data_IF_681258563279
#
_entry.id   IF_681258563279
#
_cell.length_a   1.000
_cell.length_b   1.000
_cell.length_c   1.000
_cell.angle_alpha   90.00
_cell.angle_beta   90.00
_cell.angle_gamma   90.00
#
_symmetry.space_group_name_H-M   'P 1'
#
loop_
_entity.id
_entity.type
_entity.pdbx_description
1 polymer ?
#
# COMPACT_ATOMS: atom_id res chain seq x y z
N UNK A 1 2.45 31.54 28.69
CA UNK A 1 3.12 30.97 27.61
C UNK A 1 2.51 30.26 26.59
N UNK A 2 2.52 30.49 25.21
CA UNK A 2 1.77 30.12 23.93
C UNK A 2 2.87 29.39 23.81
N UNK A 3 3.58 28.52 23.49
CA UNK A 3 4.79 27.86 22.53
C UNK A 3 3.56 26.79 21.63
N UNK A 4 3.54 27.56 20.02
CA UNK A 4 3.08 26.71 19.13
C UNK A 4 3.44 25.57 18.52
N UNK A 5 2.49 24.15 18.60
CA UNK A 5 3.56 22.70 17.68
C UNK A 5 2.43 22.74 16.78
N UNK A 6 2.96 23.04 15.18
CA UNK A 6 2.28 22.71 13.83
C UNK A 6 2.71 21.57 13.57
N UNK A 7 1.99 20.40 13.02
CA UNK A 7 2.38 19.22 12.66
C UNK A 7 2.74 19.84 11.34
N UNK A 8 3.85 19.48 10.24
CA UNK A 8 3.83 19.92 8.57
C UNK A 8 3.77 18.67 8.20
N UNK A 9 4.22 17.53 8.78
CA UNK A 9 4.42 16.09 8.58
C UNK A 9 3.96 14.86 9.07
N UNK A 10 2.85 14.35 8.33
CA UNK A 10 2.50 12.86 9.32
C UNK A 10 3.07 11.62 8.27
N UNK A 11 3.30 10.43 9.08
CA UNK A 11 3.39 8.85 8.40
C UNK A 11 1.75 8.37 8.30
N UNK A 12 2.02 7.67 7.24
CA UNK A 12 1.03 6.89 6.80
C UNK A 12 0.11 6.55 8.52
N UNK A 13 -1.26 6.12 8.99
CA UNK A 13 -1.52 5.64 9.62
C UNK A 13 -1.11 4.03 9.73
N UNK A 14 -1.07 3.89 8.78
CA UNK A 14 -0.63 2.16 8.72
C UNK A 14 1.34 1.81 8.82
N UNK A 15 1.82 2.89 9.24
CA UNK A 15 2.96 2.95 9.53
C UNK A 15 3.27 2.34 10.53
N UNK A 16 4.42 1.07 10.90
CA UNK A 16 4.42 0.68 12.35
C UNK A 16 5.83 1.73 13.15
N UNK A 17 5.98 1.99 14.25
CA UNK A 17 6.95 2.52 14.95
C UNK A 17 7.38 1.38 15.89
N UNK A 18 8.90 1.15 15.80
CA UNK A 18 9.84 0.42 16.56
C UNK A 18 10.88 1.07 17.16
N UNK A 19 11.16 0.88 18.96
CA UNK A 19 12.34 1.26 19.42
C UNK A 19 13.49 0.28 18.74
N UNK A 20 14.81 1.13 18.84
CA UNK A 20 16.02 0.57 18.76
C UNK A 20 15.95 -0.31 19.36
N UNK A 21 15.58 -0.67 21.09
CA UNK A 21 16.12 -1.97 21.63
C UNK A 21 15.22 -2.95 20.94
N UNK A 22 14.19 -3.31 20.21
CA UNK A 22 13.28 -4.24 19.13
C UNK A 22 14.25 -4.26 18.35
N UNK A 23 15.06 -4.04 17.23
CA UNK A 23 15.74 -4.20 16.73
C UNK A 23 17.34 -4.31 17.00
N UNK A 24 17.79 -4.08 18.13
CA UNK A 24 19.29 -4.25 18.31
C UNK A 24 19.11 -4.92 20.00
N UNK A 25 19.91 -6.24 20.10
CA UNK A 25 20.16 -6.68 21.08
C UNK A 25 21.38 -7.11 21.51
N UNK A 26 22.68 -7.26 22.50
CA UNK A 26 23.83 -7.08 22.70
C UNK A 26 23.45 -8.61 22.13
N UNK A 27 24.55 -9.25 21.54
CA UNK A 27 25.23 -10.34 21.02
C UNK A 27 26.52 -10.76 21.95
N UNK A 28 26.60 -11.93 21.90
CA UNK A 28 27.89 -12.52 22.47
C UNK A 28 29.44 -11.75 22.04
N UNK A 29 30.06 -11.61 23.15
CA UNK A 29 31.11 -10.81 22.68
C UNK A 29 31.34 -9.88 22.52
N UNK A 30 29.93 -8.82 22.72
CA UNK A 30 29.79 -7.54 22.75
C UNK A 30 29.75 -7.41 20.81
N UNK A 31 29.26 -7.81 20.19
CA UNK A 31 29.04 -7.92 18.51
C UNK A 31 27.37 -7.03 18.81
N UNK A 32 26.75 -6.32 18.45
CA UNK A 32 25.16 -6.16 18.11
C UNK A 32 24.55 -7.47 17.15
N UNK A 33 23.78 -7.38 17.55
CA UNK A 33 22.40 -8.69 16.35
C UNK A 33 21.65 -8.05 16.27
N UNK A 34 21.21 -8.03 14.83
CA UNK A 34 20.30 -6.77 14.23
C UNK A 34 19.23 -8.03 14.57
N UNK A 35 17.85 -7.86 14.99
CA UNK A 35 16.77 -8.67 15.00
C UNK A 35 15.75 -7.74 13.68
N UNK A 36 15.04 -8.37 13.22
CA UNK A 36 13.61 -8.48 12.74
C UNK A 36 12.91 -8.44 13.55
N UNK A 37 12.47 -7.45 14.07
CA UNK A 37 11.35 -7.14 15.19
C UNK A 37 9.52 -7.42 14.78
N UNK A 38 9.20 -8.09 16.01
CA UNK A 38 7.94 -9.11 15.39
C UNK A 38 6.47 -8.11 15.11
N UNK A 39 6.40 -8.55 14.14
CA UNK A 39 4.62 -7.22 13.88
C UNK A 39 4.06 -7.20 14.23
N UNK A 40 4.25 -5.80 14.64
CA UNK A 40 3.17 -4.74 16.07
C UNK A 40 1.88 -4.65 14.41
N UNK A 41 0.18 -4.89 15.41
CA UNK A 41 -0.98 -4.01 14.83
C UNK A 41 -0.89 -2.85 14.97
N UNK A 42 -1.11 -2.15 13.37
CA UNK A 42 -0.69 -0.64 13.32
C UNK A 42 -1.82 -0.37 14.28
N UNK A 43 -2.94 -1.07 14.59
CA UNK A 43 -4.16 -0.20 15.43
C UNK A 43 -3.33 0.17 17.15
N UNK A 44 -2.46 -1.16 17.77
CA UNK A 44 -1.84 -0.85 18.82
C UNK A 44 -0.56 0.41 18.83
N UNK A 45 -0.47 0.74 17.96
CA UNK A 45 1.03 1.94 17.35
C UNK A 45 0.34 3.38 17.71
N UNK A 46 1.54 4.43 17.57
CA UNK A 46 0.99 5.45 17.11
C UNK A 46 0.42 5.90 15.90
N UNK A 47 -0.88 6.53 16.16
CA UNK A 47 -1.98 6.97 15.10
C UNK A 47 -1.00 8.19 14.24
N UNK A 48 -0.60 7.83 12.99
CA UNK A 48 -0.09 8.72 12.46
C UNK A 48 0.94 9.95 12.64
N UNK A 49 2.30 9.22 13.21
CA UNK A 49 3.33 10.05 13.99
C UNK A 49 3.76 11.01 12.88
N UNK A 50 4.09 11.94 13.80
CA UNK A 50 4.42 13.08 13.47
C UNK A 50 5.87 13.42 13.19
N UNK A 51 6.43 13.32 11.60
CA UNK A 51 8.24 13.27 11.02
C UNK A 51 8.65 14.50 10.87
N UNK A 52 7.46 15.74 11.05
CA UNK A 52 8.12 17.25 11.04
C UNK A 52 7.14 18.16 11.55
N UNK A 53 7.69 19.30 12.19
CA UNK A 53 7.08 19.92 13.12
C UNK A 53 7.58 21.30 12.80
N UNK A 54 6.53 22.10 13.18
CA UNK A 54 6.88 23.60 12.91
C UNK A 54 6.51 24.27 14.70
N UNK A 55 7.74 24.73 15.66
CA UNK A 55 7.63 24.81 17.05
C UNK A 55 8.47 26.26 16.65
N UNK A 56 7.00 26.90 16.85
CA UNK A 56 7.00 28.93 17.59
C UNK A 56 6.94 28.79 19.33
N UNK A 57 8.10 29.27 19.34
CA UNK A 57 8.05 29.73 20.86
C UNK A 57 8.79 31.30 21.36
N UNK A 58 8.39 31.72 22.55
CA UNK A 58 9.27 33.04 22.51
C UNK A 58 8.71 33.73 23.62
N UNK A 59 9.27 35.08 24.62
CA UNK A 59 8.76 35.23 25.75
C UNK A 59 7.71 36.77 25.47
N UNK A 60 6.75 36.72 26.29
CA UNK A 60 6.20 38.08 26.81
C UNK A 60 7.04 38.37 27.69
N UNK A 61 7.79 39.48 28.22
CA UNK A 61 8.74 40.33 29.09
C UNK A 61 10.64 39.27 28.74
N UNK A 62 10.95 39.96 28.65
CA UNK A 62 12.98 39.95 29.16
C UNK A 62 13.53 39.22 27.94
N UNK A 63 14.40 40.26 27.00
CA UNK A 63 15.61 39.43 26.55
C UNK A 63 15.57 38.50 25.33
N UNK A 64 14.60 37.07 25.49
CA UNK A 64 14.83 36.01 24.86
C UNK A 64 14.49 36.12 23.64
N UNK A 65 14.91 35.93 22.33
CA UNK A 65 14.92 36.33 21.07
C UNK A 65 13.75 35.04 20.46
N UNK A 66 12.63 35.21 19.81
CA UNK A 66 11.50 34.32 18.97
C UNK A 66 12.34 32.77 18.88
N UNK A 67 12.10 31.54 19.32
CA UNK A 67 12.16 30.66 19.24
C UNK A 67 11.35 30.11 17.90
N UNK A 68 12.04 30.20 16.85
CA UNK A 68 10.92 29.88 15.62
C UNK A 68 11.97 28.44 14.64
N UNK A 69 11.34 27.32 14.73
CA UNK A 69 12.13 25.91 14.48
C UNK A 69 11.21 25.26 13.75
N UNK A 70 11.40 24.65 12.44
CA UNK A 70 10.87 23.41 11.71
C UNK A 70 12.13 22.34 12.33
N UNK A 71 11.43 21.29 12.91
CA UNK A 71 12.07 20.03 13.04
C UNK A 71 11.71 18.77 12.12
N UNK A 72 12.78 18.23 11.73
CA UNK A 72 12.31 17.21 11.12
C UNK A 72 13.01 15.87 11.18
N UNK A 73 12.55 14.75 11.34
CA UNK A 73 12.90 13.33 12.07
C UNK A 73 14.05 12.43 11.22
N UNK A 74 13.84 12.91 9.96
CA UNK A 74 14.59 12.23 8.73
C UNK A 74 15.75 13.12 8.41
N UNK A 75 17.05 12.98 8.35
CA UNK A 75 17.81 13.56 7.36
C UNK A 75 17.98 13.53 6.27
N UNK A 76 17.97 12.05 5.70
CA UNK A 76 17.63 11.45 4.25
C UNK A 76 16.64 12.65 3.33
N UNK A 77 15.94 13.14 3.79
CA UNK A 77 14.73 14.08 3.00
C UNK A 77 15.30 15.05 2.05
N UNK A 78 16.85 15.17 2.43
CA UNK A 78 17.99 16.51 2.08
C UNK A 78 18.75 15.62 1.31
N UNK A 79 19.06 14.71 0.77
CA UNK A 79 19.74 14.26 0.19
C UNK A 79 20.04 14.00 -1.40
N UNK A 80 21.53 14.19 -1.87
CA UNK A 80 21.89 14.64 -3.18
C UNK A 80 21.36 13.82 -4.32
N UNK A 81 21.02 12.93 -3.99
CA UNK A 81 20.07 11.70 -4.83
C UNK A 81 18.99 11.78 -5.02
N UNK A 82 18.20 13.16 -4.40
CA UNK A 82 16.61 13.18 -4.46
C UNK A 82 17.00 14.50 -5.16
N UNK A 83 18.14 15.31 -5.25
CA UNK A 83 18.12 16.24 -6.25
C UNK A 83 18.51 16.04 -7.62
N UNK A 84 18.72 14.95 -7.90
CA UNK A 84 19.35 14.55 -9.09
C UNK A 84 18.18 13.84 -9.94
N UNK A 85 17.42 12.93 -8.74
CA UNK A 85 16.04 12.61 -9.69
C UNK A 85 15.16 13.60 -10.11
N UNK A 86 14.94 14.19 -9.07
CA UNK A 86 14.19 15.71 -9.21
C UNK A 86 14.55 16.38 -10.56
N UNK A 87 16.20 16.86 -11.04
CA UNK A 87 16.39 17.31 -11.63
C UNK A 87 16.28 16.26 -13.39
N UNK A 88 16.63 15.16 -13.12
CA UNK A 88 16.57 14.10 -14.42
C UNK A 88 15.45 13.97 -14.32
N UNK A 89 14.19 14.36 -13.81
CA UNK A 89 12.74 13.65 -13.62
C UNK A 89 12.53 11.88 -14.28
N UNK A 90 13.56 11.41 -12.98
CA UNK A 90 13.93 9.68 -13.48
C UNK A 90 12.62 8.93 -13.53
N UNK A 91 12.03 8.43 -14.00
CA UNK A 91 10.85 7.42 -13.72
C UNK A 91 9.13 8.53 -13.54
N UNK A 92 9.93 9.72 -13.79
CA UNK A 92 8.53 10.92 -13.78
C UNK A 92 8.25 10.91 -12.11
N UNK A 93 9.25 10.13 -11.65
CA UNK A 93 9.21 10.34 -9.65
C UNK A 93 8.78 12.02 -9.45
N UNK A 94 7.70 12.28 -8.81
CA UNK A 94 7.72 13.71 -8.68
C UNK A 94 7.76 13.65 -6.91
N UNK A 95 9.11 14.12 -6.78
CA UNK A 95 9.96 14.21 -5.31
C UNK A 95 9.16 15.22 -4.44
N UNK A 96 8.20 15.59 -3.71
CA UNK A 96 8.35 16.26 -3.35
C UNK A 96 8.80 16.41 -1.62
N UNK A 97 9.99 16.30 -0.88
CA UNK A 97 10.83 15.98 -0.21
C UNK A 97 11.68 17.59 -0.21
N UNK A 98 12.19 18.13 -1.91
CA UNK A 98 12.70 19.21 -1.87
C UNK A 98 11.83 20.20 -1.96
N UNK A 99 10.70 20.07 -2.24
CA UNK A 99 9.31 21.46 -2.19
C UNK A 99 9.44 21.43 -0.57
N UNK A 100 9.35 20.94 -0.25
CA UNK A 100 8.78 21.12 1.23
C UNK A 100 10.15 21.35 2.40
N UNK A 101 11.02 21.47 1.54
CA UNK A 101 12.47 21.60 2.65
C UNK A 101 12.64 23.37 2.50
N UNK A 102 12.53 23.54 1.06
CA UNK A 102 12.55 25.01 0.54
C UNK A 102 11.46 26.16 0.81
N UNK A 103 10.47 25.33 1.39
CA UNK A 103 9.01 25.94 2.05
C UNK A 103 9.55 25.95 3.35
N UNK A 104 10.17 25.21 4.16
CA UNK A 104 10.24 25.16 5.60
C UNK A 104 11.52 26.67 5.50
N UNK A 105 12.61 26.74 4.99
CA UNK A 105 13.68 27.53 4.69
C UNK A 105 13.05 28.69 4.44
N UNK A 106 12.25 29.60 3.70
CA UNK A 106 11.57 29.96 3.07
C UNK A 106 10.68 30.76 4.20
N UNK A 107 9.78 29.87 4.98
CA UNK A 107 9.62 30.42 6.36
C UNK A 107 10.33 30.24 7.81
N UNK A 108 11.47 29.94 8.00
CA UNK A 108 12.20 30.37 9.04
C UNK A 108 13.34 31.50 8.04
N UNK A 109 12.92 32.05 7.16
CA UNK A 109 13.68 33.59 6.60
C UNK A 109 13.22 34.34 6.70
N UNK A 110 11.30 33.89 6.97
CA UNK A 110 9.77 35.12 6.86
C UNK A 110 9.88 35.40 5.26
N UNK A 111 9.88 34.76 4.70
CA UNK A 111 9.96 35.30 2.88
C UNK A 111 8.22 33.60 2.80
N UNK A 112 7.49 34.80 2.94
CA UNK A 112 6.00 33.45 2.91
C UNK A 112 5.26 33.64 1.24
N UNK A 113 6.31 34.86 0.15
CA UNK A 113 5.39 35.00 -1.13
C UNK A 113 5.20 33.99 -1.81
N UNK A 114 5.84 33.16 -2.04
CA UNK A 114 6.11 31.81 -2.96
C UNK A 114 5.45 30.67 -2.42
N UNK A 115 5.17 30.69 -0.56
CA UNK A 115 5.06 29.58 0.00
C UNK A 115 3.31 28.60 -0.75
N UNK A 116 2.77 29.56 -0.77
CA UNK A 116 0.89 29.42 -1.18
C UNK A 116 0.98 28.63 -3.06
N UNK A 117 2.10 29.38 -3.72
CA UNK A 117 2.41 29.17 -5.34
C UNK A 117 2.77 27.95 -5.50
N UNK A 118 4.06 27.73 -4.74
CA UNK A 118 4.50 25.93 -4.32
C UNK A 118 3.73 24.93 -4.23
N UNK A 119 2.72 24.97 -3.27
CA UNK A 119 1.41 24.13 -2.73
C UNK A 119 0.45 24.18 -3.77
N UNK A 120 0.60 24.82 -4.91
CA UNK A 120 -0.43 24.23 -5.93
C UNK A 120 -0.68 23.43 -6.03
N UNK A 121 -0.90 22.05 -6.18
CA UNK A 121 -0.81 20.78 -7.20
C UNK A 121 -2.18 21.14 -8.04
N UNK A 122 -2.51 19.98 -9.48
CA UNK A 122 -3.13 19.86 -10.04
C UNK A 122 -4.03 18.14 -9.00
N UNK A 123 -5.02 18.78 -8.72
CA UNK A 123 -5.63 17.31 -8.25
C UNK A 123 -6.49 17.19 -9.60
N UNK A 124 -5.89 15.77 -9.50
CA UNK A 124 -6.25 14.93 -10.62
C UNK A 124 -7.91 14.49 -10.13
N UNK A 125 -8.61 14.98 -10.29
CA UNK A 125 -10.46 14.20 -9.97
C UNK A 125 -10.38 13.11 -10.89
N UNK A 126 -10.00 12.34 -9.45
CA UNK A 126 -9.91 10.72 -10.24
C UNK A 126 -11.98 10.29 -10.01
N UNK A 127 -11.88 9.23 -10.27
CA UNK A 127 -13.14 8.95 -9.82
C UNK A 127 -13.29 8.20 -8.52
N UNK A 128 -13.65 8.81 -7.66
CA UNK A 128 -13.82 9.27 -5.78
C UNK A 128 -14.20 7.85 -5.43
N UNK A 129 -15.26 7.64 -6.46
CA UNK A 129 -16.40 6.09 -5.66
C UNK A 129 -15.78 5.11 -6.88
N UNK A 130 -15.02 5.16 -7.39
CA UNK A 130 -14.81 3.69 -8.24
C UNK A 130 -13.30 3.66 -7.08
N UNK A 131 -12.26 4.23 -6.95
CA UNK A 131 -10.75 4.75 -6.16
C UNK A 131 -11.85 3.93 -4.99
N UNK A 132 -12.52 3.85 -3.95
CA UNK A 132 -13.22 3.64 -2.98
C UNK A 132 -13.32 2.42 -2.82
N UNK A 133 -13.94 1.86 -3.96
CA UNK A 133 -14.20 0.75 -3.85
C UNK A 133 -13.07 -0.45 -4.48
N UNK A 134 -12.47 -0.07 -5.28
CA UNK A 134 -10.83 -0.63 -5.83
C UNK A 134 -10.21 -1.05 -4.29
N UNK A 135 -10.06 0.05 -3.49
CA UNK A 135 -9.65 -0.15 -2.58
C UNK A 135 -9.99 -0.63 -1.01
N UNK A 136 -11.24 -0.95 -1.67
CA UNK A 136 -11.87 -2.03 -0.36
C UNK A 136 -11.11 -3.28 -1.13
N UNK A 137 -11.19 -3.96 -2.40
CA UNK A 137 -10.67 -5.08 -2.79
C UNK A 137 -9.34 -4.74 -2.50
N UNK A 138 -8.70 -3.53 -2.65
CA UNK A 138 -7.10 -4.18 -2.82
C UNK A 138 -6.49 -4.52 -1.21
N UNK A 139 -7.63 -3.95 0.04
CA UNK A 139 -7.24 -3.87 1.28
C UNK A 139 -7.73 -5.27 1.66
N UNK A 140 -8.84 -5.71 1.09
CA UNK A 140 -9.10 -7.41 1.58
C UNK A 140 -8.38 -8.27 0.89
N UNK A 141 -7.64 -7.71 -0.38
CA UNK A 141 -6.33 -8.97 -0.66
C UNK A 141 -5.06 -8.62 0.24
N UNK A 142 -4.93 -7.51 0.45
CA UNK A 142 -3.72 -7.13 1.24
C UNK A 142 -3.89 -8.24 2.58
N UNK A 143 -5.11 -8.39 3.86
CA UNK A 143 -5.57 -9.03 4.59
C UNK A 143 -5.35 -10.51 4.15
N UNK A 144 -6.16 -11.01 2.93
CA UNK A 144 -5.94 -12.48 2.07
C UNK A 144 -4.58 -12.92 2.11
N UNK A 145 -3.83 -11.77 1.76
CA UNK A 145 -2.29 -12.23 1.27
C UNK A 145 -1.58 -12.28 2.88
N UNK A 146 -1.70 -11.35 3.52
CA UNK A 146 -1.18 -11.81 4.86
C UNK A 146 -1.53 -12.75 6.01
N UNK A 147 -2.61 -13.15 5.67
CA UNK A 147 -3.06 -14.29 6.27
C UNK A 147 -2.67 -15.61 5.67
N UNK A 148 -2.57 -15.93 4.26
CA UNK A 148 -1.93 -16.84 3.56
C UNK A 148 -0.02 -16.78 3.98
N UNK A 149 0.65 -15.45 3.97
CA UNK A 149 1.79 -15.61 4.49
C UNK A 149 1.77 -16.13 5.86
N UNK A 150 1.30 -15.88 6.74
CA UNK A 150 1.26 -16.32 8.33
C UNK A 150 0.72 -17.84 8.42
N UNK A 151 -0.27 -18.42 7.56
CA UNK A 151 -0.62 -19.57 7.52
C UNK A 151 0.52 -20.33 7.28
N UNK A 152 1.41 -19.80 5.65
CA UNK A 152 2.68 -20.77 5.36
C UNK A 152 3.67 -20.84 6.06
N UNK A 153 4.26 -19.48 6.95
CA UNK A 153 4.85 -19.35 7.95
C UNK A 153 4.95 -20.85 8.96
N UNK A 154 3.68 -20.67 9.65
CA UNK A 154 3.24 -21.35 11.01
C UNK A 154 3.42 -23.07 10.26
N UNK A 155 3.82 -23.35 9.06
CA UNK A 155 3.73 -24.54 8.43
C UNK A 155 5.09 -24.74 8.47
N UNK A 156 6.24 -23.75 7.61
CA UNK A 156 7.31 -24.05 7.71
C UNK A 156 7.68 -23.67 9.01
N UNK A 157 7.55 -23.37 10.00
CA UNK A 157 8.29 -23.43 11.20
C UNK A 157 7.85 -24.68 11.63
N UNK A 158 6.34 -25.05 11.60
CA UNK A 158 6.47 -26.59 11.93
C UNK A 158 6.85 -27.57 11.56
N UNK A 159 7.26 -27.72 10.27
CA UNK A 159 8.63 -28.45 9.75
C UNK A 159 9.76 -28.12 10.16
N UNK A 160 10.47 -27.13 10.27
CA UNK A 160 11.40 -26.61 10.92
C UNK A 160 11.64 -27.92 12.13
N UNK A 161 10.62 -27.02 13.25
CA UNK A 161 10.44 -27.86 14.49
C UNK A 161 10.71 -29.33 14.29
N UNK A 162 9.79 -30.16 13.26
CA UNK A 162 9.99 -31.55 13.46
C UNK A 162 11.05 -32.03 12.85
N UNK A 163 11.95 -31.30 11.81
CA UNK A 163 13.31 -31.65 11.53
C UNK A 163 14.62 -31.64 12.90
N UNK A 164 14.73 -30.39 13.65
CA UNK A 164 15.11 -30.65 14.90
C UNK A 164 14.48 -31.63 15.82
N UNK A 165 14.02 -31.83 16.11
CA UNK A 165 13.78 -32.68 17.13
C UNK A 165 13.89 -33.88 16.85
N UNK A 166 13.76 -34.41 15.16
CA UNK A 166 14.35 -35.39 15.13
C UNK A 166 15.76 -35.74 15.03
N UNK A 167 16.36 -34.92 14.75
CA UNK A 167 18.05 -34.54 14.65
C UNK A 167 18.29 -34.57 16.18
N UNK A 168 18.03 -34.26 16.78
CA UNK A 168 18.01 -34.51 18.68
C UNK A 168 17.64 -35.69 18.65
N UNK A 169 16.50 -36.35 19.05
CA UNK A 169 16.25 -38.03 18.94
C UNK A 169 17.06 -38.91 18.61
N UNK A 170 18.34 -38.19 17.67
CA UNK A 170 19.21 -39.18 16.63
C UNK A 170 20.43 -39.26 17.76
N UNK A 171 20.74 -38.39 18.01
CA UNK A 171 21.80 -37.52 19.11
C UNK A 171 21.78 -38.02 20.53
N UNK A 172 20.57 -38.41 20.90
CA UNK A 172 20.43 -38.92 22.57
C UNK A 172 20.45 -40.46 22.41
N UNK A 173 20.09 -41.26 21.37
CA UNK A 173 19.97 -42.84 21.29
C UNK A 173 21.42 -43.47 21.74
N UNK A 174 21.49 -43.88 22.87
CA UNK A 174 23.08 -44.63 23.07
C UNK A 174 23.50 -45.73 23.05
N UNK A 175 22.40 -46.16 22.06
CA UNK A 175 22.75 -48.23 21.55
C UNK A 175 23.43 -47.95 20.37
N UNK A 176 24.43 -47.62 19.96
CA UNK A 176 24.66 -47.57 18.54
C UNK A 176 26.13 -47.16 18.88
N UNK A 177 26.88 -47.91 18.00
CA UNK A 177 28.69 -47.77 17.90
C UNK A 177 28.97 -46.14 17.21
N UNK A 178 30.04 -45.80 17.64
CA UNK A 178 30.28 -44.09 17.07
C UNK A 178 30.44 -44.53 15.78
N UNK A 179 31.04 -45.01 15.15
CA UNK A 179 31.49 -45.13 13.80
C UNK A 179 30.03 -45.35 12.99
N UNK A 180 29.28 -46.62 13.34
CA UNK A 180 28.04 -46.89 12.55
C UNK A 180 27.07 -45.88 13.01
N UNK A 181 26.42 -45.33 13.68
CA UNK A 181 26.07 -43.86 14.42
C UNK A 181 26.35 -42.83 13.20
N UNK A 182 27.27 -42.71 13.00
CA UNK A 182 27.74 -41.44 11.73
C UNK A 182 26.97 -41.77 10.88
N UNK A 183 27.57 -43.23 10.07
CA UNK A 183 26.96 -43.28 9.06
C UNK A 183 25.55 -43.40 8.98
N UNK A 184 24.93 -44.01 9.66
CA UNK A 184 23.42 -43.98 9.56
C UNK A 184 22.71 -42.62 9.54
N UNK A 185 23.33 -41.67 10.67
CA UNK A 185 22.90 -40.44 10.78
C UNK A 185 23.26 -39.34 9.69
N UNK A 186 24.18 -39.41 8.75
CA UNK A 186 24.12 -39.05 7.30
C UNK A 186 23.26 -39.48 6.60
N UNK A 187 23.00 -40.61 6.35
CA UNK A 187 21.81 -40.68 5.15
C UNK A 187 20.62 -40.93 5.96
N UNK A 188 20.80 -40.94 7.14
CA UNK A 188 19.06 -40.50 6.92
C UNK A 188 18.71 -38.52 7.39
N UNK A 189 19.80 -38.00 7.44
CA UNK A 189 19.86 -36.43 7.71
C UNK A 189 19.49 -36.46 5.95
N UNK A 190 20.30 -36.41 4.81
CA UNK A 190 20.18 -36.63 3.59
C UNK A 190 18.90 -36.78 3.42
N UNK A 191 18.43 -38.06 3.49
CA UNK A 191 17.36 -38.56 2.96
C UNK A 191 15.56 -37.30 3.48
N UNK A 192 15.88 -36.99 4.72
CA UNK A 192 15.60 -36.27 5.64
C UNK A 192 14.96 -34.67 5.60
N UNK A 193 16.50 -34.15 5.19
CA UNK A 193 16.69 -32.68 4.59
C UNK A 193 16.16 -32.67 2.97
N UNK A 194 16.12 -33.97 2.20
CA UNK A 194 15.53 -34.06 0.50
C UNK A 194 13.92 -33.81 1.23
N UNK A 195 13.28 -34.79 1.97
CA UNK A 195 11.95 -34.80 2.02
C UNK A 195 11.32 -33.50 2.53
N UNK A 196 12.13 -33.27 3.57
CA UNK A 196 11.51 -31.45 4.55
C UNK A 196 12.08 -30.31 3.34
N UNK A 197 12.74 -30.36 2.32
CA UNK A 197 12.83 -29.68 1.09
C UNK A 197 11.58 -29.52 0.05
N UNK A 198 11.59 -30.60 -0.28
CA UNK A 198 10.31 -30.56 -0.94
C UNK A 198 9.00 -30.56 -0.53
N UNK A 199 8.86 -30.56 1.07
CA UNK A 199 7.71 -30.15 1.80
C UNK A 199 7.60 -28.71 2.15
N UNK A 200 9.23 -28.03 2.07
CA UNK A 200 9.05 -26.80 1.92
C UNK A 200 8.64 -25.98 0.62
N UNK A 201 8.85 -26.25 -0.41
CA UNK A 201 8.88 -26.28 -1.93
C UNK A 201 7.26 -26.34 -2.12
N UNK A 202 6.98 -27.15 -1.67
CA UNK A 202 5.25 -27.46 -1.80
C UNK A 202 4.21 -26.28 -0.97
N UNK A 203 4.77 -25.94 0.30
CA UNK A 203 4.59 -25.06 1.29
C UNK A 203 4.80 -23.69 -0.01
N UNK A 204 5.81 -23.34 0.00
CA UNK A 204 5.83 -22.03 -0.93
C UNK A 204 5.15 -21.95 -2.05
N UNK A 205 4.79 -23.08 -3.04
CA UNK A 205 4.42 -22.81 -4.09
C UNK A 205 2.66 -23.25 -3.75
N UNK A 206 2.08 -23.94 -3.00
CA UNK A 206 0.98 -23.56 -2.38
C UNK A 206 0.32 -22.14 -1.92
N UNK A 207 1.03 -21.71 -1.21
CA UNK A 207 1.12 -19.65 -0.70
C UNK A 207 1.28 -18.92 -1.76
N UNK A 208 2.12 -19.22 -3.43
CA UNK A 208 2.20 -18.36 -4.40
C UNK A 208 0.67 -18.18 -5.14
N UNK A 209 0.75 -20.05 -5.04
CA UNK A 209 -0.63 -20.07 -6.11
C UNK A 209 -2.13 -19.06 -5.27
N UNK A 210 -2.02 -19.27 -3.97
CA UNK A 210 -3.33 -18.59 -3.24
C UNK A 210 -2.78 -17.47 -3.38
N UNK A 211 -1.74 -16.40 -3.33
CA UNK A 211 -1.60 -15.11 -3.14
C UNK A 211 -2.04 -14.98 -4.77
N UNK A 212 -1.42 -15.49 -5.74
CA UNK A 212 -1.60 -15.49 -7.26
C UNK A 212 -3.40 -15.40 -7.15
N UNK A 213 -4.19 -16.26 -7.00
CA UNK A 213 -5.40 -16.70 -7.08
C UNK A 213 -6.37 -15.30 -6.72
N UNK A 214 -5.87 -14.65 -5.38
CA UNK A 214 -6.18 -13.92 -4.58
C UNK A 214 -6.29 -12.76 -5.77
N UNK A 215 -4.92 -12.12 -6.13
CA UNK A 215 -4.29 -11.18 -7.29
C UNK A 215 -5.34 -11.26 -8.35
N UNK A 216 -5.58 -12.52 -8.94
CA UNK A 216 -6.44 -12.67 -9.92
C UNK A 216 -7.68 -12.15 -10.21
N UNK A 217 -8.24 -12.71 -8.53
CA UNK A 217 -9.48 -12.24 -8.23
C UNK A 217 -9.94 -10.87 -8.15
N UNK A 218 -9.19 -10.01 -7.47
CA UNK A 218 -8.98 -8.65 -7.13
C UNK A 218 -9.57 -8.00 -8.61
N UNK A 219 -8.02 -8.88 -9.46
CA UNK A 219 -7.96 -7.79 -10.62
C UNK A 219 -9.50 -8.01 -11.75
N UNK A 220 -9.89 -9.22 -11.56
CA UNK A 220 -11.32 -9.49 -12.13
C UNK A 220 -12.39 -8.30 -11.52
N UNK A 221 -12.90 -8.73 -9.96
CA UNK A 221 -13.79 -7.33 -9.75
C UNK A 221 -13.41 -5.83 -9.93
N UNK A 222 -11.78 -5.52 -9.98
CA UNK A 222 -11.99 -3.98 -10.45
C UNK A 222 -11.91 -3.73 -11.92
N UNK A 223 -11.62 -4.87 -12.93
CA UNK A 223 -12.46 -4.92 -14.17
C UNK A 223 -13.71 -4.75 -14.00
N UNK A 224 -14.23 -5.96 -13.59
CA UNK A 224 -16.01 -5.39 -13.37
C UNK A 224 -16.27 -3.83 -13.24
N UNK A 225 -16.09 -3.48 -12.56
CA UNK A 225 -16.46 -2.41 -11.62
C UNK A 225 -16.20 -1.35 -12.80
N UNK A 226 -14.48 -1.24 -13.08
CA UNK A 226 -14.16 -0.14 -14.18
C UNK A 226 -14.69 -0.44 -15.51
N UNK A 227 -14.86 -1.92 -15.87
CA UNK A 227 -15.86 -1.65 -16.98
C UNK A 227 -17.03 -1.38 -17.14
N UNK A 228 -18.43 -1.58 -16.08
CA UNK A 228 -19.56 -0.87 -15.91
C UNK A 228 -19.23 0.33 -16.05
N UNK A 229 -18.67 1.38 -15.55
CA UNK A 229 -18.50 2.65 -15.51
C UNK A 229 -18.43 3.23 -16.72
N UNK A 230 -16.82 2.67 -17.63
CA UNK A 230 -16.47 2.80 -19.00
C UNK A 230 -18.02 2.68 -20.22
N UNK A 231 -18.82 1.44 -19.75
CA UNK A 231 -19.92 1.13 -20.26
C UNK A 231 -21.02 2.59 -20.30
N UNK A 232 -21.58 2.97 -19.18
CA UNK A 232 -21.93 3.46 -18.82
C UNK A 232 -22.07 4.61 -19.35
N UNK A 233 -20.44 5.48 -18.98
CA UNK A 233 -19.93 6.38 -20.06
C UNK A 233 -19.80 6.51 -21.51
N UNK A 234 -19.82 5.29 -22.19
CA UNK A 234 -19.90 5.20 -23.99
C UNK A 234 -21.10 5.43 -24.35
N UNK A 235 -22.25 4.73 -23.37
CA UNK A 235 -23.64 4.48 -23.74
C UNK A 235 -24.64 5.97 -23.43
N UNK A 236 -24.32 6.65 -22.54
CA UNK A 236 -25.16 7.64 -21.62
C UNK A 236 -24.92 8.72 -22.96
N UNK A 237 -23.82 9.30 -23.80
CA UNK A 237 -24.09 10.36 -24.55
C UNK A 237 -24.77 10.18 -25.94
N UNK A 238 -25.47 9.46 -25.99
CA UNK A 238 -25.74 8.95 -27.47
C UNK A 238 -27.49 8.95 -27.16
N UNK A 239 -27.91 9.02 -26.11
CA UNK A 239 -29.20 8.65 -25.19
C UNK A 239 -30.03 9.99 -25.68
N UNK A 240 -29.72 11.29 -25.14
CA UNK A 240 -29.91 12.40 -25.53
C UNK A 240 -30.98 12.45 -27.12
N UNK A 241 -29.89 12.60 -27.93
CA UNK A 241 -30.27 12.88 -29.45
C UNK A 241 -31.46 11.80 -30.21
N UNK A 242 -30.89 10.56 -29.12
CA UNK A 242 -31.62 9.57 -29.88
C UNK A 242 -33.06 9.73 -29.40
N UNK A 243 -33.29 9.76 -28.33
CA UNK A 243 -34.34 10.45 -27.48
C UNK A 243 -35.70 11.47 -28.31
N UNK A 244 -34.52 12.59 -28.31
CA UNK A 244 -34.88 13.87 -29.23
C UNK A 244 -36.03 13.32 -30.61
N UNK A 245 -34.90 12.51 -31.35
CA UNK A 245 -34.84 11.89 -32.40
C UNK A 245 -36.55 10.81 -32.72
N UNK A 246 -36.51 10.29 -31.60
CA UNK A 246 -38.15 9.40 -31.37
C UNK A 246 -38.80 10.35 -31.25
N UNK A 247 -38.38 11.24 -30.54
CA UNK A 247 -39.83 12.19 -30.03
C UNK A 247 -40.52 13.35 -31.21
N UNK A 248 -39.51 13.59 -31.99
CA UNK A 248 -39.74 14.08 -33.70
C UNK A 248 -40.73 13.21 -34.12
N UNK A 249 -39.77 12.05 -34.37
CA UNK A 249 -40.80 11.27 -35.40
C UNK A 249 -42.08 10.29 -34.64
N UNK A 250 -42.14 10.31 -33.84
CA UNK A 250 -43.56 10.03 -32.77
C UNK A 250 -44.42 10.96 -33.36
N UNK A 251 -44.06 12.73 -32.70
CA UNK A 251 -44.94 13.75 -33.06
C UNK A 251 -45.42 13.79 -34.40
N UNK A 252 -44.84 13.45 -35.28
CA UNK A 252 -44.66 13.24 -36.99
C UNK A 252 -45.68 13.11 -37.27
N UNK A 253 -45.44 11.64 -36.61
CA UNK A 253 -46.12 10.27 -37.16
C UNK A 253 -47.82 10.33 -36.54
N UNK A 254 -48.42 10.86 -35.57
CA UNK A 254 -49.13 11.04 -34.70
C UNK A 254 -49.96 12.34 -35.99
N UNK A 255 -49.35 13.47 -36.10
CA UNK A 255 -49.75 14.43 -37.38
C UNK A 255 -50.21 14.32 -38.19
N UNK A 256 -49.37 13.67 -38.83
CA UNK A 256 -49.97 12.48 -40.46
C UNK A 256 -51.02 11.97 -40.23
N UNK A 257 -51.42 11.50 -39.27
CA UNK A 257 -52.88 10.64 -39.09
C UNK A 257 -54.21 11.83 -39.10
N UNK A 258 -53.77 12.77 -38.86
CA UNK A 258 -54.94 13.96 -38.24
C UNK A 258 -55.16 14.93 -40.00
N UNK A 259 -54.47 14.77 -40.86
CA UNK A 259 -54.51 15.38 -42.28
C UNK A 259 -55.00 14.40 -43.26
N UNK A 260 -55.71 13.00 -42.91
CA UNK A 260 -56.05 12.15 -44.22
C UNK A 260 -57.34 12.28 -43.93
N UNK A 261 -57.91 12.72 -44.90
CA UNK A 261 -59.45 12.50 -45.52
C UNK A 261 -59.83 11.13 -45.45
N UNK A 262 -61.07 10.64 -44.67
CA UNK A 262 -61.28 9.02 -44.43
C UNK A 262 -61.89 8.51 -45.63
N UNK A 263 -62.18 9.75 -47.03
CA UNK A 263 -62.06 8.94 -48.52
C UNK A 263 -61.50 8.74 -49.08
N UNK A 264 -60.09 8.77 -48.85
CA UNK A 264 -58.76 8.29 -49.65
C UNK A 264 -57.94 7.26 -48.86
N UNK A 265 -59.12 6.45 -47.91
CA UNK A 265 -57.95 4.98 -47.73
C UNK A 265 -59.14 4.14 -48.52
N UNK A 266 -58.17 3.69 -49.20
CA UNK A 266 -58.68 2.50 -50.26
C UNK A 266 -57.66 1.32 -50.43
N UNK A 267 -58.02 0.73 -49.47
CA UNK A 267 -56.76 -0.50 -48.99
C UNK A 267 -56.57 -0.93 -47.81
N UNK A 268 -57.76 -1.42 -47.13
CA UNK A 268 -57.49 -2.75 -46.35
C UNK A 268 -58.64 -3.56 -45.95
N UNK A 269 -58.48 -3.90 -47.05
CA UNK A 269 -59.02 -5.68 -47.00
C UNK A 269 -57.85 -6.75 -46.71
#
# INVERSE_FOLDING_TARGET
MKGSFEPLLRASPHCRTYEWEEYVRGGFMGMMEILNPPDKDPADDFKAPVIAAHVKGGSKEGDAKPINVVFVADMDMISNEFFFIRDKEWQELKLDNIAFILNAIDDLAGDDAFIELRGRRPLHRTLTTVESRVREFKDEEAKASEKAEKDAKKELDAVAAALQKKIDEIEERTDLDPRQKQIQKRIAEEDKIRENDVRKANIENEKNKTIKGLKDQTQREVNRITGSFRALAFFLPPIPPLLLGLFVYLRRMLDERQGMNPDRMVGAR
#
